data_IF_879375236222
#
_entry.id   IF_879375236222
#
_cell.length_a   1.000
_cell.length_b   1.000
_cell.length_c   1.000
_cell.angle_alpha   90.00
_cell.angle_beta   90.00
_cell.angle_gamma   90.00
#
_symmetry.space_group_name_H-M   'P 1'
#
loop_
_entity.id
_entity.type
_entity.pdbx_description
1 polymer ?
#
# COMPACT_ATOMS: atom_id res chain seq x y z
N UNK A 1 14.29 -11.85 -10.71
CA UNK A 1 13.43 -12.54 -9.38
C UNK A 1 13.78 -12.47 -8.47
N UNK A 2 13.33 -12.79 -7.10
CA UNK A 2 13.45 -13.47 -5.61
C UNK A 2 14.72 -14.51 -6.75
N UNK A 3 14.28 -15.85 -7.03
CA UNK A 3 15.33 -16.93 -7.45
C UNK A 3 16.83 -16.56 -8.17
N UNK A 4 16.60 -15.30 -9.04
CA UNK A 4 18.18 -14.79 -9.70
C UNK A 4 18.56 -14.30 -8.73
N UNK A 5 18.15 -13.25 -7.42
CA UNK A 5 19.03 -12.34 -6.55
C UNK A 5 19.31 -13.76 -5.96
N UNK A 6 18.64 -14.89 -5.73
CA UNK A 6 19.31 -16.05 -4.51
C UNK A 6 20.70 -16.85 -5.32
N UNK A 7 20.23 -16.95 -6.44
CA UNK A 7 21.42 -17.26 -7.02
C UNK A 7 22.82 -16.56 -6.98
N UNK A 8 22.75 -15.02 -7.45
CA UNK A 8 23.51 -14.59 -7.34
C UNK A 8 24.63 -14.41 -6.41
N UNK A 9 23.87 -14.31 -4.94
CA UNK A 9 24.11 -14.76 -3.40
C UNK A 9 24.52 -15.65 -2.82
N UNK A 10 24.27 -16.76 -3.65
CA UNK A 10 24.81 -18.33 -3.47
C UNK A 10 24.12 -19.21 -2.72
N UNK A 11 22.60 -18.24 -2.46
CA UNK A 11 21.80 -18.86 -1.36
C UNK A 11 20.53 -19.45 -2.24
N UNK A 12 19.68 -20.36 -1.20
CA UNK A 12 18.37 -20.73 -1.92
C UNK A 12 17.56 -19.95 -1.74
N UNK A 13 16.56 -19.85 -2.80
CA UNK A 13 14.92 -18.97 -2.39
C UNK A 13 14.92 -18.65 -1.05
N UNK A 14 14.68 -19.90 -0.32
CA UNK A 14 13.85 -19.61 1.01
C UNK A 14 14.84 -18.84 1.50
N UNK A 15 15.63 -18.85 1.77
CA UNK A 15 16.86 -17.81 2.67
C UNK A 15 16.74 -16.43 1.90
N UNK A 16 17.03 -16.62 1.01
CA UNK A 16 16.68 -15.10 0.26
C UNK A 16 15.29 -14.53 1.09
N UNK A 17 14.17 -15.01 0.81
CA UNK A 17 12.76 -14.94 1.00
C UNK A 17 12.86 -14.70 2.01
N UNK A 18 13.55 -15.06 3.16
CA UNK A 18 13.18 -14.89 4.70
C UNK A 18 14.28 -13.70 4.63
N UNK A 19 15.49 -13.22 4.50
CA UNK A 19 16.03 -11.87 4.71
C UNK A 19 15.00 -11.03 4.18
N UNK A 20 14.13 -10.64 3.09
CA UNK A 20 13.18 -9.61 2.41
C UNK A 20 12.02 -9.97 3.45
N UNK A 21 11.89 -10.64 4.55
CA UNK A 21 10.86 -11.12 5.27
C UNK A 21 10.36 -9.61 5.80
N UNK A 22 11.50 -8.57 6.31
CA UNK A 22 11.03 -7.04 6.88
C UNK A 22 10.30 -6.38 6.03
N UNK A 23 10.24 -6.29 4.83
CA UNK A 23 9.67 -5.82 4.02
C UNK A 23 8.41 -6.23 3.59
N UNK A 24 7.84 -6.83 4.09
CA UNK A 24 6.48 -6.89 4.23
C UNK A 24 5.71 -6.99 6.16
N UNK A 25 6.41 -5.71 6.49
CA UNK A 25 6.11 -5.50 7.88
C UNK A 25 5.30 -4.08 7.21
N UNK A 26 4.37 -4.23 6.29
CA UNK A 26 3.00 -2.89 6.19
C UNK A 26 2.82 -3.16 7.34
N UNK A 27 3.27 -1.52 7.80
CA UNK A 27 2.24 -1.29 9.14
C UNK A 27 0.73 -0.36 8.23
N UNK A 28 0.00 -0.62 9.05
CA UNK A 28 -1.25 0.03 8.65
C UNK A 28 -1.47 1.66 8.59
N UNK A 29 -2.25 2.47 8.03
CA UNK A 29 -1.72 3.68 7.96
C UNK A 29 -2.15 3.76 9.28
N UNK A 30 -1.60 5.11 9.63
CA UNK A 30 -1.74 6.43 10.97
C UNK A 30 -3.05 6.47 11.22
N UNK A 31 -3.05 6.28 12.45
CA UNK A 31 -4.77 6.97 13.07
C UNK A 31 -4.77 8.59 12.44
N UNK A 32 -6.13 8.13 11.22
CA UNK A 32 -6.12 9.48 10.88
C UNK A 32 -6.49 10.95 11.28
N UNK A 33 -6.08 11.74 11.30
CA UNK A 33 -6.27 13.15 12.25
C UNK A 33 -8.13 13.79 11.61
N UNK A 34 -9.03 13.65 12.27
CA UNK A 34 -9.88 13.97 11.56
C UNK A 34 -10.76 15.53 11.11
N UNK A 35 -9.52 16.16 12.17
CA UNK A 35 -9.37 17.58 11.96
C UNK A 35 -8.37 18.72 10.92
N UNK A 36 -7.78 17.42 10.32
CA UNK A 36 -6.73 17.61 9.38
C UNK A 36 -7.62 18.23 8.07
N UNK A 37 -7.25 19.46 7.62
CA UNK A 37 -7.94 20.38 6.20
C UNK A 37 -7.10 19.67 5.47
N UNK A 38 -7.01 19.28 4.28
CA UNK A 38 -6.97 18.98 3.08
C UNK A 38 -6.44 20.01 1.88
N UNK A 39 -5.92 20.73 1.34
CA UNK A 39 -6.30 21.39 0.07
C UNK A 39 -6.08 20.65 -0.89
N UNK A 40 -5.67 19.85 -1.22
CA UNK A 40 -5.67 18.76 -2.30
C UNK A 40 -5.38 17.17 -1.73
N UNK A 41 -6.00 16.45 -2.18
CA UNK A 41 -5.50 14.99 -1.80
C UNK A 41 -5.21 14.34 -3.32
N UNK A 42 -4.13 13.21 -3.41
CA UNK A 42 -3.64 12.68 -4.68
C UNK A 42 -4.71 11.17 -4.63
N UNK A 43 -5.30 11.03 -5.47
CA UNK A 43 -6.11 9.48 -5.15
C UNK A 43 -5.11 8.47 -6.25
N UNK A 44 -4.23 7.29 -6.24
CA UNK A 44 -3.97 6.41 -7.37
C UNK A 44 -4.35 5.18 -7.14
N UNK A 45 -4.22 4.26 -8.03
CA UNK A 45 -4.60 3.04 -7.95
C UNK A 45 -3.37 2.48 -8.85
N UNK A 46 -2.76 1.36 -7.92
CA UNK A 46 -1.97 0.68 -8.51
C UNK A 46 -2.48 -1.00 -8.78
N UNK A 47 -2.91 -1.38 -9.92
CA UNK A 47 -3.15 -2.94 -10.13
C UNK A 47 -1.93 -4.12 -9.84
N UNK A 48 -2.10 -4.90 -8.93
CA UNK A 48 -1.44 -6.18 -8.71
C UNK A 48 -1.81 -7.34 -9.07
N UNK A 49 -1.21 -8.59 -8.81
CA UNK A 49 -1.67 -9.30 -9.45
C UNK A 49 -3.26 -10.13 -8.82
N UNK A 50 -3.04 -9.36 -7.32
CA UNK A 50 -3.96 -10.53 -6.36
C UNK A 50 -5.45 -9.02 -6.22
N UNK A 51 -5.23 -8.06 -6.73
CA UNK A 51 -6.06 -7.09 -6.83
C UNK A 51 -5.37 -5.59 -7.18
N UNK A 52 -6.22 -4.70 -6.41
CA UNK A 52 -5.77 -2.95 -6.48
C UNK A 52 -5.57 -2.20 -4.90
N UNK A 53 -4.07 -2.12 -5.39
CA UNK A 53 -3.48 -1.48 -3.81
C UNK A 53 -4.50 0.26 -4.25
N UNK A 54 -5.29 1.05 -3.07
CA UNK A 54 -6.05 2.40 -3.52
C UNK A 54 -5.03 2.78 -2.37
N UNK A 55 -4.63 4.42 -3.07
CA UNK A 55 -3.92 5.07 -2.10
C UNK A 55 -4.21 6.76 -2.30
N UNK A 56 -4.85 7.27 -1.15
CA UNK A 56 -4.97 8.43 -0.74
C UNK A 56 -3.63 9.31 -0.09
N UNK A 57 -2.97 9.86 -0.70
CA UNK A 57 -1.92 10.82 -0.83
C UNK A 57 -1.89 12.22 0.08
N UNK A 58 -0.94 13.12 0.62
CA UNK A 58 -0.85 14.76 0.39
C UNK A 58 0.15 14.98 -0.33
N UNK A 59 0.87 15.83 -0.57
CA UNK A 59 1.96 16.27 -1.00
C UNK A 59 3.13 15.69 -0.60
N UNK A 60 3.04 15.59 0.97
CA UNK A 60 3.98 14.94 1.53
C UNK A 60 4.07 13.93 2.23
N UNK A 61 2.70 12.89 2.53
CA UNK A 61 2.75 11.74 2.79
C UNK A 61 1.34 10.89 2.60
N UNK A 62 1.47 9.35 2.59
CA UNK A 62 0.32 8.96 2.45
C UNK A 62 -0.99 8.79 3.45
N UNK A 63 -2.01 9.71 3.58
CA UNK A 63 -3.29 9.89 4.41
C UNK A 63 -3.89 8.59 4.85
N UNK A 64 -4.27 7.60 3.54
CA UNK A 64 -5.00 6.45 3.61
C UNK A 64 -4.47 5.27 2.81
N UNK A 65 -5.00 4.02 2.97
CA UNK A 65 -4.67 3.35 1.82
C UNK A 65 -5.74 1.89 2.32
N UNK A 66 -6.26 1.23 0.91
CA UNK A 66 -6.82 0.10 1.29
C UNK A 66 -7.01 -1.14 -0.07
N UNK A 67 -6.84 -1.78 0.69
CA UNK A 67 -6.68 -3.46 -0.59
C UNK A 67 -8.47 -3.30 -1.19
N UNK A 68 -8.55 -3.16 -2.43
CA UNK A 68 -10.09 -3.78 -3.29
C UNK A 68 -9.20 -4.73 -4.55
N UNK A 69 -10.82 -5.11 -4.75
CA UNK A 69 -10.25 -6.06 -6.15
C UNK A 69 -10.39 -5.48 -7.34
N UNK A 70 -11.18 -4.57 -7.86
CA UNK A 70 -11.13 -3.59 -8.31
C UNK A 70 -11.73 -1.87 -7.84
N UNK A 71 -10.95 -1.52 -8.87
CA UNK A 71 -11.71 0.47 -8.62
C UNK A 71 -12.93 0.27 -9.00
N UNK A 72 -14.58 0.40 -7.72
CA UNK A 72 -15.11 0.12 -8.10
C UNK A 72 -15.78 1.39 -6.78
N UNK A 73 -16.91 2.47 -7.36
CA UNK A 73 -16.85 3.60 -6.01
C UNK A 73 -17.39 2.92 -4.21
N UNK A 74 -17.68 1.84 -4.58
CA UNK A 74 -17.64 1.32 -3.03
C UNK A 74 -16.18 1.24 -2.37
N UNK A 75 -14.86 0.71 -2.98
CA UNK A 75 -13.91 0.59 -2.54
C UNK A 75 -13.39 2.22 -2.35
N UNK A 76 -13.58 3.22 -3.78
CA UNK A 76 -13.14 4.96 -2.84
C UNK A 76 -13.94 5.32 -1.61
N UNK A 77 -15.03 4.71 -1.90
CA UNK A 77 -15.69 5.07 -0.47
C UNK A 77 -15.16 4.68 0.88
N UNK A 78 -14.88 3.69 1.04
CA UNK A 78 -13.86 3.03 1.69
C UNK A 78 -12.66 3.71 2.42
N UNK A 79 -12.05 4.01 1.07
CA UNK A 79 -10.99 4.69 1.08
C UNK A 79 -10.95 6.24 1.86
N UNK A 80 -11.91 6.97 1.23
CA UNK A 80 -11.89 8.28 1.58
C UNK A 80 -12.96 8.28 3.03
N UNK A 81 -13.46 7.51 3.39
CA UNK A 81 -14.74 7.68 4.44
C UNK A 81 -13.64 7.99 5.61
N UNK A 82 -13.04 7.69 6.04
CA UNK A 82 -12.22 7.99 7.47
C UNK A 82 -11.17 9.39 7.51
N UNK A 83 -11.00 10.18 6.07
CA UNK A 83 -10.76 11.15 5.62
C UNK A 83 -11.56 12.47 6.04
N UNK A 84 -13.14 12.17 5.57
CA UNK A 84 -13.78 12.68 5.12
C UNK A 84 -15.10 12.89 6.59
N UNK A 85 -14.21 12.50 7.35
CA UNK A 85 -15.41 12.15 8.95
C UNK A 85 -14.71 13.61 9.60
#
# INVERSE_FOLDING_TARGET
>A
SLTTFAAHHGVTRQTMHHRFRWCWWIIPTPTIDSFRIHDQIFLDATYLKSGCLLIAASKTHVINWTWARHETTAAYTELLRPIAA
#
